data_IF_550737365968
#
_entry.id   IF_550737365968
#
_cell.length_a   1.000
_cell.length_b   1.000
_cell.length_c   1.000
_cell.angle_alpha   90.00
_cell.angle_beta   90.00
_cell.angle_gamma   90.00
#
_symmetry.space_group_name_H-M   'P 1'
#
loop_
_entity.id
_entity.type
_entity.pdbx_description
1 polymer ?
#
# COMPACT_ATOMS: atom_id res chain seq x y z
N UNK A 1 -18.42 20.13 -5.89
CA UNK A 1 -18.76 19.21 -4.78
C UNK A 1 -18.70 17.98 -5.28
N UNK A 2 -18.00 17.16 -5.61
CA UNK A 2 -18.22 16.09 -6.35
C UNK A 2 -18.06 14.85 -5.16
N UNK A 3 -18.95 13.94 -5.03
CA UNK A 3 -18.79 13.00 -3.98
C UNK A 3 -18.03 12.26 -3.83
N UNK A 4 -17.68 11.54 -2.99
CA UNK A 4 -17.28 10.24 -2.41
C UNK A 4 -17.85 8.92 -3.19
N UNK A 5 -18.38 9.59 -4.26
CA UNK A 5 -19.16 8.37 -4.95
C UNK A 5 -18.28 7.49 -6.33
N UNK A 6 -17.68 8.89 -6.96
CA UNK A 6 -16.51 8.67 -7.92
C UNK A 6 -15.18 7.95 -7.55
N UNK A 7 -14.93 7.95 -6.37
CA UNK A 7 -13.60 7.17 -5.75
C UNK A 7 -14.21 5.63 -5.34
N UNK A 8 -15.57 5.87 -4.71
CA UNK A 8 -15.69 4.81 -4.42
C UNK A 8 -15.77 3.38 -5.94
N UNK A 9 -16.38 4.10 -6.83
CA UNK A 9 -16.30 3.51 -7.99
C UNK A 9 -15.02 3.02 -8.78
N UNK A 10 -14.13 3.96 -8.46
CA UNK A 10 -12.38 3.74 -8.92
C UNK A 10 -12.29 2.11 -8.41
N UNK A 11 -12.23 2.51 -6.47
CA UNK A 11 -11.75 1.47 -5.83
C UNK A 11 -12.44 0.06 -5.88
N UNK A 12 -13.70 -0.20 -6.28
CA UNK A 12 -14.22 -1.51 -6.03
C UNK A 12 -14.01 -1.61 -7.92
N UNK A 13 -13.62 -1.16 -8.97
CA UNK A 13 -13.33 -1.29 -10.15
C UNK A 13 -11.92 -1.86 -10.02
N UNK A 14 -11.01 -1.16 -9.22
CA UNK A 14 -9.35 -1.64 -8.84
C UNK A 14 -9.34 -3.31 -8.13
N UNK A 15 -10.01 -3.44 -7.05
CA UNK A 15 -10.38 -4.70 -6.52
C UNK A 15 -10.96 -5.20 -7.06
N UNK A 16 -12.04 -5.29 -7.88
CA UNK A 16 -12.84 -6.37 -9.20
C UNK A 16 -12.05 -6.64 -10.04
N UNK A 17 -11.11 -5.80 -10.44
CA UNK A 17 -9.95 -6.29 -11.19
C UNK A 17 -9.20 -7.62 -10.71
N UNK A 18 -9.00 -6.83 -9.44
CA UNK A 18 -7.72 -7.70 -8.85
C UNK A 18 -8.30 -9.14 -8.34
N UNK A 19 -9.02 -9.22 -7.98
CA UNK A 19 -10.18 -10.12 -7.45
C UNK A 19 -10.31 -11.67 -8.64
N UNK A 20 -10.30 -10.44 -9.48
CA UNK A 20 -11.46 -11.83 -10.64
C UNK A 20 -10.23 -12.44 -11.48
N UNK A 21 -9.04 -12.21 -11.09
CA UNK A 21 -7.82 -13.21 -11.37
C UNK A 21 -7.55 -14.39 -10.00
N UNK A 22 -8.15 -14.32 -8.79
CA UNK A 22 -8.32 -15.35 -7.76
C UNK A 22 -9.25 -16.40 -8.08
N UNK A 23 -8.88 -17.56 -8.53
CA UNK A 23 -9.63 -18.66 -9.17
C UNK A 23 -9.48 -19.62 -8.34
N UNK A 24 -8.29 -20.10 -7.33
CA UNK A 24 -7.65 -21.11 -6.73
C UNK A 24 -7.29 -20.37 -5.01
N UNK A 25 -7.45 -21.78 -4.28
CA UNK A 25 -6.57 -21.61 -2.87
C UNK A 25 -5.02 -21.30 -2.96
N UNK A 26 -4.13 -21.20 -4.37
CA UNK A 26 -3.22 -21.11 -4.98
C UNK A 26 -3.18 -19.82 -4.68
N UNK A 27 -4.28 -19.02 -5.77
CA UNK A 27 -4.33 -17.72 -6.10
C UNK A 27 -4.34 -17.21 -4.86
N UNK A 28 -5.12 -17.52 -3.63
CA UNK A 28 -5.25 -16.65 -2.34
C UNK A 28 -4.03 -16.50 -1.40
N UNK A 29 -3.34 -17.63 -1.28
CA UNK A 29 -1.64 -18.03 -0.99
C UNK A 29 -0.87 -17.19 -1.73
N UNK A 30 -1.22 -16.66 -2.63
CA UNK A 30 -0.48 -15.99 -3.45
C UNK A 30 -0.76 -14.58 -3.21
N UNK A 31 -1.64 -14.03 -3.36
CA UNK A 31 -2.61 -12.87 -3.04
C UNK A 31 -2.12 -12.35 -1.30
N UNK A 32 -2.58 -13.45 -0.67
CA UNK A 32 -1.52 -12.98 1.31
C UNK A 32 -0.45 -13.02 1.09
N UNK A 33 0.75 -13.75 0.91
CA UNK A 33 1.93 -13.89 0.15
C UNK A 33 2.15 -12.55 -0.10
N UNK A 34 1.58 -11.45 -0.78
CA UNK A 34 2.33 -10.34 -1.08
C UNK A 34 1.81 -9.19 -0.18
N UNK A 35 0.72 -9.39 0.52
CA UNK A 35 0.58 -8.66 1.10
C UNK A 35 1.15 -8.40 2.54
N UNK A 36 1.20 -9.77 2.96
CA UNK A 36 1.73 -9.94 4.33
C UNK A 36 3.27 -9.74 4.51
N UNK A 37 4.29 -9.43 3.59
CA UNK A 37 5.54 -8.89 4.06
C UNK A 37 5.53 -7.36 4.38
N UNK A 38 4.05 -6.67 3.87
CA UNK A 38 3.89 -5.29 3.82
C UNK A 38 3.13 -4.81 4.95
N UNK A 39 2.99 -5.73 6.01
CA UNK A 39 2.76 -5.15 7.48
C UNK A 39 3.74 -4.31 7.73
N UNK A 40 3.28 -2.78 7.84
CA UNK A 40 3.80 -2.04 8.75
C UNK A 40 3.21 -1.13 9.31
N UNK A 41 3.28 -0.08 9.89
CA UNK A 41 2.58 0.87 10.46
C UNK A 41 2.22 1.82 9.40
N UNK A 42 2.75 1.93 8.68
CA UNK A 42 2.04 3.15 7.68
C UNK A 42 1.18 2.18 6.68
N UNK A 43 1.14 0.95 6.48
CA UNK A 43 0.01 0.11 5.39
C UNK A 43 -0.39 -0.85 5.94
N UNK A 44 0.09 -1.22 7.22
CA UNK A 44 -1.06 -1.88 8.15
C UNK A 44 -2.93 -2.10 7.63
N UNK A 45 -3.14 -0.69 7.90
CA UNK A 45 -4.65 -0.40 7.50
C UNK A 45 -4.62 -0.59 6.15
N UNK A 46 -3.83 -0.27 5.06
CA UNK A 46 -4.03 -0.89 3.63
C UNK A 46 -4.07 -2.44 2.98
N UNK A 47 -3.12 -3.11 3.95
CA UNK A 47 -2.30 -4.52 3.96
C UNK A 47 -4.35 -5.16 4.41
N UNK A 48 -4.78 -4.79 5.49
CA UNK A 48 -6.14 -5.27 5.77
C UNK A 48 -6.95 -4.77 5.01
N UNK A 49 -7.22 -3.27 4.64
CA UNK A 49 -8.05 -3.48 3.62
C UNK A 49 -8.13 -4.35 2.40
N UNK A 50 -7.09 -4.26 1.93
CA UNK A 50 -6.80 -5.75 0.63
C UNK A 50 -7.11 -7.02 0.81
N UNK A 51 -6.53 -7.42 2.28
CA UNK A 51 -7.49 -8.88 2.79
C UNK A 51 -8.67 -8.77 3.29
N UNK A 52 -8.90 -7.89 3.49
CA UNK A 52 -10.56 -7.95 3.83
C UNK A 52 -11.58 -8.19 2.35
N UNK A 53 -10.97 -8.14 1.16
CA UNK A 53 -11.57 -8.26 -0.34
C UNK A 53 -11.65 -9.43 -0.51
N UNK A 54 -10.88 -10.26 -0.16
CA UNK A 54 -11.26 -11.89 -0.04
C UNK A 54 -12.33 -12.75 0.49
N UNK A 55 -13.08 -11.87 0.89
CA UNK A 55 -14.80 -12.08 1.13
C UNK A 55 -15.61 -12.01 0.34
N UNK A 56 -14.94 -11.09 -0.97
CA UNK A 56 -15.76 -11.26 -2.29
C UNK A 56 -15.44 -12.88 -3.12
N UNK A 57 -14.43 -13.41 -2.56
CA UNK A 57 -14.15 -14.42 -3.26
C UNK A 57 -14.30 -16.04 -2.80
N UNK A 58 -15.05 -16.18 -3.93
CA UNK A 58 -15.93 -18.04 -3.51
C UNK A 58 -15.08 -19.13 -3.22
N UNK A 59 -14.60 -18.75 -2.08
CA UNK A 59 -12.90 -19.73 -1.64
C UNK A 59 -13.17 -19.71 0.12
N UNK A 60 -13.15 -20.97 0.43
CA UNK A 60 -13.39 -21.31 2.12
C UNK A 60 -12.01 -20.21 2.51
N UNK A 61 -10.89 -21.18 1.97
CA UNK A 61 -9.84 -20.05 2.20
C UNK A 61 -9.67 -18.61 2.12
N UNK A 62 -10.08 -17.79 1.05
CA UNK A 62 -10.08 -16.64 1.16
C UNK A 62 -11.49 -16.07 2.01
N UNK A 63 -12.31 -16.13 2.48
CA UNK A 63 -13.20 -16.41 3.34
C UNK A 63 -12.64 -16.36 5.44
N UNK A 64 -12.44 -17.42 5.04
CA UNK A 64 -11.30 -17.58 6.34
C UNK A 64 -10.40 -16.80 6.62
N UNK A 65 -9.53 -16.23 5.80
CA UNK A 65 -8.80 -14.97 5.80
C UNK A 65 -9.43 -13.51 5.86
N UNK A 66 -10.82 -13.20 5.21
CA UNK A 66 -11.04 -12.15 5.88
C UNK A 66 -11.74 -11.95 6.95
N UNK A 67 -12.47 -13.01 7.59
CA UNK A 67 -12.81 -13.06 8.83
C UNK A 67 -11.65 -13.03 9.71
N UNK A 68 -10.51 -13.36 9.10
CA UNK A 68 -9.51 -13.35 10.60
C UNK A 68 -8.98 -11.67 10.49
N UNK A 69 -9.13 -11.01 9.35
CA UNK A 69 -8.72 -9.43 9.03
C UNK A 69 -10.15 -9.06 10.14
N UNK A 70 -11.31 -9.57 9.71
CA UNK A 70 -12.58 -8.83 10.89
C UNK A 70 -12.32 -9.33 12.28
N UNK A 71 -11.66 -9.74 12.76
CA UNK A 71 -11.51 -10.11 13.98
C UNK A 71 -11.04 -9.27 15.02
N UNK A 72 -10.79 -7.81 14.60
CA UNK A 72 -10.11 -6.73 15.58
C UNK A 72 -8.66 -7.32 16.51
N UNK A 73 -8.33 -7.93 15.98
CA UNK A 73 -6.95 -7.96 16.34
C UNK A 73 -5.84 -6.96 16.80
N UNK A 74 -4.90 -6.78 17.36
CA UNK A 74 -4.32 -5.74 17.45
C UNK A 74 -2.68 -6.65 16.36
N UNK A 75 -2.54 -6.04 15.48
CA UNK A 75 -1.05 -6.26 15.13
C UNK A 75 -0.20 -6.41 15.41
N UNK A 76 0.17 -8.04 16.14
CA UNK A 76 1.48 -8.33 16.07
C UNK A 76 2.11 -9.33 15.43
N UNK A 77 3.35 -9.85 15.81
CA UNK A 77 4.34 -10.86 14.66
C UNK A 77 3.32 -11.90 14.70
N UNK A 78 3.31 -12.33 16.02
CA UNK A 78 2.53 -13.50 16.23
C UNK A 78 0.78 -13.76 15.45
N UNK A 79 0.20 -12.73 15.35
CA UNK A 79 -0.99 -12.78 14.73
C UNK A 79 -0.99 -12.72 13.29
N UNK A 80 0.57 -11.97 12.63
CA UNK A 80 0.60 -12.38 11.35
C UNK A 80 1.22 -13.33 11.02
N UNK A 81 1.69 -14.27 11.50
CA UNK A 81 2.68 -15.78 11.69
C UNK A 81 1.15 -16.44 11.94
N UNK A 82 0.49 -16.58 12.35
CA UNK A 82 -0.79 -17.01 12.92
C UNK A 82 -1.56 -17.18 10.73
N UNK A 83 -1.79 -16.44 10.65
CA UNK A 83 -2.14 -15.73 9.55
C UNK A 83 -1.65 -16.51 8.40
N UNK A 84 -0.32 -16.37 8.04
CA UNK A 84 0.37 -17.42 7.47
C UNK A 84 0.11 -18.64 7.88
N UNK A 85 0.27 -19.47 9.10
CA UNK A 85 -0.32 -20.65 8.70
C UNK A 85 -1.19 -21.11 8.72
N UNK A 86 -2.71 -20.49 8.84
CA UNK A 86 -3.85 -20.09 8.31
C UNK A 86 -3.85 -20.89 7.38
N UNK A 87 -2.95 -20.06 6.05
CA UNK A 87 -3.15 -20.05 4.78
C UNK A 87 -1.92 -20.92 4.38
N UNK A 88 -1.03 -21.83 4.70
CA UNK A 88 -0.18 -22.62 4.98
C UNK A 88 1.32 -21.89 4.27
N UNK A 89 1.26 -20.85 4.38
CA UNK A 89 2.48 -19.58 4.43
C UNK A 89 3.76 -19.89 5.78
N UNK A 90 3.71 -21.17 6.31
CA UNK A 90 4.48 -21.46 7.57
C UNK A 90 5.92 -21.26 7.64
N UNK A 91 6.45 -21.86 6.24
CA UNK A 91 7.79 -22.12 5.60
C UNK A 91 8.23 -20.56 5.47
N UNK A 92 7.50 -19.89 4.22
CA UNK A 92 8.21 -18.67 3.20
C UNK A 92 8.05 -17.16 4.58
N UNK A 93 7.03 -17.37 5.45
CA UNK A 93 7.25 -16.41 6.34
C UNK A 93 6.57 -17.19 7.68
N UNK A 94 7.55 -16.20 8.38
CA UNK A 94 8.02 -16.76 10.05
C UNK A 94 8.22 -15.60 10.96
N UNK A 95 7.95 -15.48 12.29
CA UNK A 95 7.51 -14.56 13.21
C UNK A 95 9.21 -14.43 13.20
N UNK A 96 9.59 -12.97 13.05
CA UNK A 96 10.73 -11.63 12.92
C UNK A 96 10.80 -12.04 11.23
N UNK A 97 10.20 -12.46 10.71
CA UNK A 97 10.53 -12.06 8.95
C UNK A 97 9.60 -10.81 8.60
N UNK A 98 8.36 -10.50 9.78
CA UNK A 98 7.96 -8.82 10.02
C UNK A 98 8.85 -8.25 10.41
N UNK A 99 9.10 -6.93 9.94
CA UNK A 99 9.60 -6.03 10.16
C UNK A 99 8.51 -4.71 10.23
N UNK A 100 7.88 -4.20 11.30
CA UNK A 100 6.93 -3.60 11.87
C UNK A 100 7.74 -1.91 11.34
N UNK A 101 7.66 -1.82 10.39
CA UNK A 101 8.50 -0.21 10.07
C UNK A 101 7.18 0.82 10.54
N UNK A 102 7.80 1.45 11.79
CA UNK A 102 7.29 2.30 12.09
C UNK A 102 7.74 3.50 11.38
N UNK A 103 6.69 4.73 11.06
CA UNK A 103 7.06 5.98 10.34
C UNK A 103 6.97 6.98 11.70
N UNK A 104 8.05 6.52 12.68
CA UNK A 104 8.53 7.57 13.38
C UNK A 104 9.97 8.21 12.71
N UNK A 105 9.84 9.39 13.31
CA UNK A 105 11.10 10.24 12.85
C UNK A 105 12.58 9.64 12.15
N UNK A 106 12.89 8.82 12.52
CA UNK A 106 13.79 8.00 11.34
C UNK A 106 14.25 8.52 10.09
N UNK A 107 12.93 9.00 9.59
CA UNK A 107 12.81 9.41 8.03
C UNK A 107 13.40 10.74 7.99
N UNK A 108 13.65 11.51 8.99
CA UNK A 108 14.21 12.59 8.38
C UNK A 108 15.65 13.20 8.21
N UNK A 109 15.89 12.13 7.41
CA UNK A 109 17.39 11.82 6.78
C UNK A 109 16.99 11.94 5.16
N UNK A 110 17.64 12.39 4.46
CA UNK A 110 17.47 12.55 2.62
C UNK A 110 17.44 10.62 2.58
N UNK A 111 18.51 10.40 3.13
CA UNK A 111 18.36 8.94 2.69
C UNK A 111 17.40 7.79 3.09
N UNK A 112 16.60 8.00 4.59
CA UNK A 112 15.53 7.63 4.93
C UNK A 112 14.28 7.73 4.26
N UNK A 113 13.63 9.08 3.52
CA UNK A 113 12.89 9.35 2.20
C UNK A 113 13.03 9.07 0.94
N UNK A 114 14.20 9.16 0.89
CA UNK A 114 14.33 8.34 -0.45
C UNK A 114 14.31 6.67 -0.57
N UNK A 115 14.58 6.47 0.44
CA UNK A 115 14.48 5.16 0.44
C UNK A 115 12.74 4.59 0.58
N UNK A 116 11.86 5.22 1.32
CA UNK A 116 10.82 5.20 1.33
C UNK A 116 10.22 5.87 0.22
N UNK A 117 10.14 6.81 -0.52
CA UNK A 117 9.77 6.93 -1.66
C UNK A 117 9.61 5.46 -2.92
N UNK A 118 11.43 5.09 -2.94
CA UNK A 118 11.33 3.91 -3.66
C UNK A 118 10.77 2.62 -3.22
N UNK A 119 10.32 2.53 -1.97
CA UNK A 119 9.64 1.62 -1.51
C UNK A 119 8.35 1.53 -2.22
N UNK A 120 7.44 3.01 -2.39
CA UNK A 120 6.40 3.53 -2.36
C UNK A 120 5.85 3.55 -4.32
N UNK A 121 7.28 3.92 -5.00
CA UNK A 121 7.81 3.65 -5.99
C UNK A 121 7.62 2.30 -6.67
N UNK A 122 7.97 1.17 -6.22
CA UNK A 122 7.79 -0.06 -6.14
C UNK A 122 6.36 -0.64 -6.41
N UNK A 123 5.57 0.07 -4.80
CA UNK A 123 4.17 -0.56 -4.84
C UNK A 123 3.07 0.04 -5.91
N UNK A 124 3.81 1.40 -6.38
CA UNK A 124 2.79 1.56 -7.67
C UNK A 124 3.06 1.17 -9.18
N UNK A 125 4.22 0.56 -9.04
CA UNK A 125 4.42 -0.60 -10.62
C UNK A 125 3.96 -1.78 -10.32
N UNK A 126 4.07 -2.17 -9.20
CA UNK A 126 3.27 -3.39 -8.67
C UNK A 126 1.89 -3.44 -8.84
N UNK A 127 1.32 -2.14 -8.71
CA UNK A 127 0.19 -1.85 -8.47
C UNK A 127 -0.86 -2.63 -7.61
N UNK A 128 0.33 -2.33 -6.45
CA UNK A 128 -0.33 -3.58 -5.11
C UNK A 128 -1.58 -2.81 -4.22
N UNK A 129 -1.58 -1.17 -4.55
CA UNK A 129 -2.57 -0.57 -3.87
C UNK A 129 -3.10 0.51 -4.96
N UNK A 130 -3.90 1.27 -4.71
CA UNK A 130 -4.11 2.41 -5.47
C UNK A 130 -3.82 3.65 -5.66
N UNK A 131 -3.60 4.52 -6.40
CA UNK A 131 -3.01 5.07 -6.81
C UNK A 131 -2.94 6.57 -6.24
N UNK A 132 -3.82 6.71 -5.01
CA UNK A 132 -4.33 7.69 -4.36
C UNK A 132 -4.11 6.74 -2.84
N UNK A 133 -4.35 5.88 -2.78
CA UNK A 133 -3.46 5.60 -1.44
C UNK A 133 -2.32 5.32 -1.05
N UNK A 134 -1.78 5.56 -2.18
CA UNK A 134 0.06 5.48 -2.15
C UNK A 134 0.45 6.91 -2.40
N UNK A 135 0.01 7.75 -2.59
CA UNK A 135 -0.08 9.15 -2.69
C UNK A 135 -0.67 10.00 -2.00
N UNK A 136 -1.54 9.71 -0.90
CA UNK A 136 -1.61 9.54 0.59
C UNK A 136 -0.35 9.19 1.26
N UNK A 137 0.15 7.86 1.85
CA UNK A 137 0.92 7.64 2.10
C UNK A 137 2.39 8.64 1.99
N UNK A 138 2.41 8.94 0.71
CA UNK A 138 3.48 10.34 0.67
C UNK A 138 3.29 11.56 1.14
N UNK A 139 2.36 11.93 0.90
CA UNK A 139 2.11 13.30 1.55
C UNK A 139 1.79 13.21 2.94
N UNK A 140 1.57 12.69 3.90
CA UNK A 140 1.62 12.19 4.93
C UNK A 140 3.24 12.12 5.72
N UNK A 141 3.71 11.59 4.91
CA UNK A 141 4.80 11.23 5.24
C UNK A 141 5.98 12.76 4.98
N UNK A 142 5.53 13.52 4.28
CA UNK A 142 6.41 14.95 4.03
C UNK A 142 5.51 15.57 5.09
N UNK A 143 4.61 15.87 5.57
CA UNK A 143 4.15 16.30 6.73
C UNK A 143 4.72 16.18 7.90
N UNK A 144 5.68 15.40 8.28
CA UNK A 144 6.32 15.14 9.40
C UNK A 144 8.47 15.49 8.80
N UNK A 145 8.05 16.02 7.79
CA UNK A 145 9.43 15.90 7.74
C UNK A 145 9.67 17.32 6.82
N UNK A 146 9.07 18.52 7.27
CA UNK A 146 8.63 20.28 6.56
C UNK A 146 10.17 20.37 6.14
N UNK A 147 11.22 20.67 7.35
CA UNK A 147 12.81 20.72 7.23
C UNK A 147 13.32 20.22 6.00
N UNK A 148 12.81 19.27 5.64
CA UNK A 148 14.00 18.39 4.27
C UNK A 148 13.03 18.73 3.31
N UNK A 149 11.90 18.84 3.71
CA UNK A 149 10.64 19.35 2.03
C UNK A 149 11.09 20.68 1.94
N UNK A 150 11.38 21.70 2.79
CA UNK A 150 11.79 23.40 2.08
C UNK A 150 13.15 23.14 2.00
N UNK A 151 14.02 22.33 2.13
CA UNK A 151 15.37 22.24 1.84
C UNK A 151 16.10 21.48 0.95
N UNK A 152 15.00 20.77 -0.02
CA UNK A 152 15.40 19.41 -0.97
C UNK A 152 13.84 19.64 -2.16
N UNK A 153 14.28 20.32 -3.48
CA UNK A 153 13.95 20.52 -4.18
C UNK A 153 12.76 19.05 -5.21
N UNK A 154 13.81 18.34 -5.21
CA UNK A 154 13.53 17.16 -5.68
C UNK A 154 12.29 16.71 -4.87
N UNK A 155 12.37 15.93 -3.49
CA UNK A 155 11.71 15.96 -2.90
C UNK A 155 10.30 16.61 -2.83
N UNK A 156 10.23 17.82 -2.51
CA UNK A 156 9.06 18.82 -2.64
C UNK A 156 8.58 18.81 -4.00
N UNK A 157 9.00 18.85 -5.31
CA UNK A 157 8.25 18.16 -6.73
C UNK A 157 7.97 16.55 -6.40
N UNK A 158 8.14 15.62 -5.94
CA UNK A 158 7.72 14.43 -5.71
C UNK A 158 6.28 14.51 -4.63
N UNK A 159 6.44 15.33 -3.48
CA UNK A 159 5.44 16.06 -2.41
C UNK A 159 4.24 16.62 -3.50
N UNK A 160 4.64 17.88 -4.59
CA UNK A 160 3.70 18.02 -5.23
C UNK A 160 3.02 17.31 -6.41
N UNK A 161 3.66 16.68 -6.60
CA UNK A 161 3.57 15.60 -7.32
C UNK A 161 2.04 13.99 -6.66
N UNK A 162 2.67 14.00 -5.56
CA UNK A 162 2.15 13.20 -4.93
C UNK A 162 0.42 14.07 -4.21
N UNK A 163 0.35 15.13 -3.19
CA UNK A 163 -0.60 15.64 -3.63
C UNK A 163 -1.97 16.12 -4.50
N UNK A 164 -0.79 16.32 -5.46
CA UNK A 164 -1.73 16.65 -7.09
C UNK A 164 -2.36 15.22 -7.33
N UNK A 165 -2.42 13.82 -6.88
CA UNK A 165 -2.50 12.53 -7.12
C UNK A 165 -3.21 12.37 -6.17
N UNK A 166 -3.22 12.48 -4.85
CA UNK A 166 -4.23 12.30 -3.96
C UNK A 166 -5.40 13.20 -3.98
N UNK A 167 -5.81 13.78 -5.08
CA UNK A 167 -7.25 14.90 -5.61
C UNK A 167 -7.27 13.83 -6.18
N UNK A 168 -8.43 13.23 -5.85
CA UNK A 168 -9.46 12.26 -7.05
C UNK A 168 -9.40 12.43 -8.26
N UNK A 169 -9.97 13.74 -8.88
CA UNK A 169 -10.86 14.73 -9.61
C UNK A 169 -10.08 15.06 -11.01
N UNK A 170 -8.72 14.57 -10.94
CA UNK A 170 -8.36 14.58 -12.30
C UNK A 170 -8.31 13.85 -13.50
N UNK A 171 -8.53 14.30 -14.78
CA UNK A 171 -9.03 13.38 -15.62
C UNK A 171 -7.51 12.38 -15.34
N UNK A 172 -8.01 10.93 -15.68
CA UNK A 172 -7.15 9.15 -16.14
C UNK A 172 -5.91 10.01 -16.43
N UNK A 173 -5.71 10.82 -17.83
CA UNK A 173 -4.60 10.88 -18.89
C UNK A 173 -3.59 11.89 -17.86
N UNK A 174 -4.35 12.89 -17.02
CA UNK A 174 -3.19 13.92 -16.35
C UNK A 174 -2.81 12.91 -15.26
N UNK A 175 -3.33 11.83 -14.55
CA UNK A 175 -3.20 11.05 -13.44
C UNK A 175 -1.88 10.60 -14.02
N UNK A 176 -1.78 9.82 -15.09
CA UNK A 176 -0.72 8.83 -15.67
C UNK A 176 -0.02 9.47 -15.82
N UNK A 177 0.14 10.80 -16.32
CA UNK A 177 1.53 11.66 -16.94
C UNK A 177 2.06 12.48 -15.30
N UNK A 178 1.84 12.54 -14.32
CA UNK A 178 2.09 12.68 -13.14
C UNK A 178 2.76 11.66 -12.69
N UNK A 179 1.73 10.49 -12.35
CA UNK A 179 2.00 9.27 -12.14
C UNK A 179 3.40 9.32 -12.55
N UNK A 180 3.56 9.08 -14.10
CA UNK A 180 4.91 8.69 -14.68
C UNK A 180 6.32 10.06 -14.19
N UNK A 181 5.62 11.36 -13.84
CA UNK A 181 6.80 12.17 -13.64
C UNK A 181 6.98 12.11 -12.33
N UNK A 182 5.96 11.74 -11.32
CA UNK A 182 6.51 10.70 -9.70
C UNK A 182 7.70 10.13 -9.99
N UNK A 183 7.23 9.08 -10.43
CA UNK A 183 8.42 7.74 -10.80
C UNK A 183 9.52 8.35 -11.30
N UNK A 184 9.74 8.68 -12.36
CA UNK A 184 11.44 9.41 -12.73
C UNK A 184 11.42 10.16 -11.95
N UNK A 185 11.06 11.39 -11.08
CA UNK A 185 11.62 11.94 -9.89
C UNK A 185 12.18 10.92 -8.71
N UNK A 186 11.72 9.60 -8.62
CA UNK A 186 12.03 9.29 -7.48
C UNK A 186 13.45 8.39 -8.29
N UNK A 187 13.18 7.88 -9.20
CA UNK A 187 14.56 7.25 -9.91
C UNK A 187 15.95 7.98 -9.89
N UNK A 188 15.72 9.70 -10.27
CA UNK A 188 16.49 10.49 -10.23
C UNK A 188 17.12 11.14 -8.63
N UNK A 189 16.21 10.66 -7.69
CA UNK A 189 16.77 10.65 -6.39
C UNK A 189 18.05 9.72 -6.11
N UNK A 190 18.11 8.47 -6.87
CA UNK A 190 19.17 7.72 -6.38
C UNK A 190 20.77 8.20 -6.65
#
# INVERSE_FOLDING_TARGET
>A
MFQTKDLQQIRARFWQDKLSRIKTDDDVRRFVGIYLPLFTEDLADLCLDALSHLSQVNSDLAHRVADWVASDQDLTESNLADLAGGVGLDGPVREGDFKLFQPSRALATLAGVTNYFCLKKRELEQELFLDYDIAYSIVALASYNDDLVESNQAINQIWDLATDLELPIRPESERRQKKAAMLKLIDELR
#
